data_IF_927029438629
#
_entry.id   IF_927029438629
#
_cell.length_a   1.000
_cell.length_b   1.000
_cell.length_c   1.000
_cell.angle_alpha   90.00
_cell.angle_beta   90.00
_cell.angle_gamma   90.00
#
_symmetry.space_group_name_H-M   'P 1'
#
loop_
_entity.id
_entity.type
_entity.pdbx_description
1 polymer ?
#
# COMPACT_ATOMS: atom_id res chain seq x y z
N UNK A 1 -14.54 -28.23 7.56
CA UNK A 1 -15.59 -27.87 6.46
C UNK A 1 -15.55 -26.90 6.08
N UNK A 2 -15.80 -26.86 4.88
CA UNK A 2 -15.91 -25.72 4.06
C UNK A 2 -16.73 -24.90 3.82
N UNK A 3 -16.51 -22.98 4.21
CA UNK A 3 -16.67 -22.32 3.90
C UNK A 3 -16.45 -20.89 2.75
N UNK A 4 -16.14 -21.20 1.92
CA UNK A 4 -15.86 -20.05 0.90
C UNK A 4 -16.38 -19.10 0.33
N UNK A 5 -17.21 -17.76 0.63
CA UNK A 5 -18.11 -17.33 0.33
C UNK A 5 -17.41 -16.93 -0.79
N UNK A 6 -17.57 -16.45 -1.88
CA UNK A 6 -17.49 -16.10 -3.10
C UNK A 6 -18.06 -14.82 -3.16
N UNK A 7 -17.60 -13.52 -3.89
CA UNK A 7 -17.92 -12.08 -3.48
C UNK A 7 -18.12 -12.31 -4.98
N UNK A 8 -19.22 -11.65 -5.71
CA UNK A 8 -19.74 -11.48 -7.10
C UNK A 8 -19.40 -10.01 -7.03
N UNK A 9 -18.27 -9.57 -8.11
CA UNK A 9 -18.13 -8.38 -8.72
C UNK A 9 -18.99 -8.25 -10.19
N UNK A 10 -19.80 -7.22 -9.67
CA UNK A 10 -20.83 -6.67 -10.71
C UNK A 10 -20.33 -4.93 -11.62
N UNK A 11 -19.94 -5.94 -12.61
CA UNK A 11 -19.16 -4.89 -13.49
C UNK A 11 -20.72 -4.42 -14.50
N UNK A 12 -20.85 -2.79 -14.46
CA UNK A 12 -22.03 -2.76 -15.32
C UNK A 12 -21.12 -1.29 -16.45
N UNK A 13 -21.30 -1.95 -17.82
CA UNK A 13 -20.73 -1.20 -18.82
C UNK A 13 -22.27 -0.35 -18.94
N UNK A 14 -22.00 0.80 -19.53
CA UNK A 14 -22.97 1.67 -19.90
C UNK A 14 -23.11 2.35 -21.19
N UNK A 15 -23.60 1.77 -21.97
CA UNK A 15 -23.07 2.36 -23.45
C UNK A 15 -23.89 3.29 -24.29
N UNK A 16 -23.56 4.19 -25.13
CA UNK A 16 -24.17 5.14 -25.94
C UNK A 16 -25.44 4.83 -26.03
N UNK A 17 -26.06 6.38 -26.29
CA UNK A 17 -27.20 6.99 -27.08
C UNK A 17 -26.66 8.31 -28.09
N UNK A 18 -27.16 8.01 -28.92
CA UNK A 18 -26.98 8.42 -30.19
C UNK A 18 -28.77 9.57 -30.13
N UNK A 19 -28.63 11.06 -30.07
CA UNK A 19 -29.30 11.66 -30.61
C UNK A 19 -29.07 12.63 -31.78
N UNK A 20 -29.85 12.08 -33.01
CA UNK A 20 -29.87 12.69 -34.18
C UNK A 20 -31.20 13.92 -33.98
N UNK A 21 -31.35 15.54 -34.33
CA UNK A 21 -32.30 16.32 -34.77
C UNK A 21 -31.80 17.58 -35.33
N UNK A 22 -31.51 17.85 -36.21
CA UNK A 22 -31.85 19.34 -37.30
C UNK A 22 -31.38 19.38 -38.58
N UNK A 23 -32.00 19.23 -39.55
CA UNK A 23 -32.27 19.92 -41.28
C UNK A 23 -32.11 21.46 -40.85
N UNK A 24 -30.96 21.72 -42.27
CA UNK A 24 -31.24 22.94 -42.29
C UNK A 24 -30.39 23.33 -44.15
N UNK A 25 -30.87 24.00 -45.01
CA UNK A 25 -31.43 23.46 -46.30
C UNK A 25 -30.32 24.39 -47.00
N UNK A 26 -28.94 23.89 -47.93
CA UNK A 26 -29.08 24.44 -49.17
C UNK A 26 -27.82 23.85 -50.26
N UNK A 27 -27.99 23.51 -51.07
CA UNK A 27 -27.45 23.37 -52.61
C UNK A 27 -26.11 23.51 -52.93
N UNK A 28 -25.86 22.73 -53.60
CA UNK A 28 -24.83 22.81 -55.07
C UNK A 28 -23.29 22.60 -54.89
N UNK A 29 -22.69 21.54 -55.45
CA UNK A 29 -21.81 21.84 -56.49
C UNK A 29 -20.35 21.35 -56.24
N UNK A 30 -19.97 20.54 -57.42
CA UNK A 30 -18.99 20.09 -57.95
C UNK A 30 -16.95 19.96 -57.36
N UNK A 31 -16.91 18.96 -57.45
CA UNK A 31 -15.49 18.94 -58.00
C UNK A 31 -14.23 19.91 -58.11
N UNK A 32 -13.30 19.30 -57.61
CA UNK A 32 -11.79 18.79 -58.57
C UNK A 32 -10.56 18.98 -57.97
N UNK A 33 -9.56 17.86 -58.25
CA UNK A 33 -8.16 18.30 -58.20
C UNK A 33 -7.13 18.28 -57.28
N UNK A 34 -6.49 17.42 -56.31
CA UNK A 34 -5.05 17.22 -57.07
C UNK A 34 -3.61 18.35 -56.81
N UNK A 35 -3.14 17.90 -56.01
CA UNK A 35 -0.93 18.02 -56.08
C UNK A 35 -0.80 17.05 -54.71
N UNK A 36 0.06 16.08 -55.25
CA UNK A 36 1.27 15.31 -54.36
C UNK A 36 2.38 16.00 -54.59
N UNK A 37 3.28 16.41 -53.68
CA UNK A 37 4.71 15.94 -53.55
C UNK A 37 5.25 16.18 -52.24
N UNK A 38 5.62 15.33 -52.23
CA UNK A 38 7.33 14.44 -51.99
C UNK A 38 8.38 14.80 -50.88
N UNK A 39 8.73 13.62 -50.47
CA UNK A 39 9.90 13.04 -49.12
C UNK A 39 11.46 13.59 -49.49
N UNK A 40 11.94 13.80 -48.47
CA UNK A 40 12.96 13.68 -47.95
C UNK A 40 13.24 13.42 -46.42
N UNK A 41 13.48 12.41 -45.69
CA UNK A 41 15.05 11.81 -45.29
C UNK A 41 15.44 12.45 -44.13
N UNK A 42 16.02 11.70 -43.33
CA UNK A 42 17.10 11.41 -42.31
C UNK A 42 17.14 12.92 -41.31
N UNK A 43 16.73 12.54 -40.27
CA UNK A 43 17.90 12.19 -39.42
C UNK A 43 17.60 10.77 -38.20
N UNK A 44 18.76 9.82 -38.09
CA UNK A 44 18.53 9.14 -37.67
C UNK A 44 19.44 9.52 -35.57
N UNK A 45 18.47 9.39 -34.51
CA UNK A 45 19.00 9.25 -33.47
C UNK A 45 18.93 8.49 -32.67
N UNK A 46 19.86 7.44 -32.16
CA UNK A 46 20.07 6.09 -31.43
C UNK A 46 19.02 6.19 -30.12
N UNK A 47 17.97 5.54 -30.19
CA UNK A 47 17.71 5.14 -29.14
C UNK A 47 17.92 3.84 -28.35
N UNK A 48 19.25 4.07 -27.64
CA UNK A 48 19.30 2.77 -26.79
C UNK A 48 18.60 2.73 -26.35
N UNK A 49 17.55 1.77 -26.19
CA UNK A 49 16.69 1.28 -25.00
C UNK A 49 17.02 0.11 -24.59
N UNK A 50 17.51 0.29 -23.75
CA UNK A 50 18.05 -0.62 -22.91
C UNK A 50 17.37 -1.43 -22.33
N UNK A 51 17.12 -2.72 -22.72
CA UNK A 51 16.18 -4.05 -22.47
C UNK A 51 16.53 -4.53 -21.35
N UNK A 52 15.94 -3.61 -20.27
CA UNK A 52 15.91 -4.16 -18.55
C UNK A 52 14.83 -5.18 -18.87
N UNK A 53 15.50 -6.31 -18.74
CA UNK A 53 14.82 -7.62 -18.72
C UNK A 53 14.90 -7.56 -17.30
N UNK A 54 13.58 -7.34 -16.81
CA UNK A 54 13.18 -7.21 -14.82
C UNK A 54 13.23 -8.43 -14.77
N UNK A 55 14.67 -8.97 -14.62
CA UNK A 55 15.32 -9.83 -13.33
C UNK A 55 14.90 -9.52 -12.31
N UNK A 56 13.84 -10.43 -11.45
CA UNK A 56 13.20 -10.38 -10.15
C UNK A 56 14.30 -9.72 -9.46
N UNK A 57 14.53 -8.17 -9.00
CA UNK A 57 15.10 -7.85 -7.69
C UNK A 57 15.24 -9.00 -6.44
N UNK A 58 15.65 -10.17 -6.50
CA UNK A 58 16.00 -10.79 -5.06
C UNK A 58 16.36 -9.95 -3.91
N UNK A 59 15.14 -9.13 -3.10
CA UNK A 59 15.48 -8.55 -2.37
C UNK A 59 15.27 -9.32 -0.62
N UNK A 60 15.41 -9.30 0.13
CA UNK A 60 14.86 -9.95 1.54
C UNK A 60 13.65 -9.71 1.74
N UNK A 61 12.85 -10.43 2.58
CA UNK A 61 12.15 -10.07 2.92
C UNK A 61 11.29 -9.48 3.86
N UNK A 62 10.80 -8.75 4.37
CA UNK A 62 10.66 -8.01 5.51
C UNK A 62 10.48 -8.70 6.78
N UNK A 63 11.33 -8.39 7.63
CA UNK A 63 11.62 -8.33 9.39
C UNK A 63 12.03 -7.04 9.72
N UNK A 64 10.76 -6.93 10.99
CA UNK A 64 11.08 -5.70 12.24
C UNK A 64 12.13 -5.77 12.14
N UNK A 65 13.26 -4.61 11.64
CA UNK A 65 14.87 -4.29 12.18
C UNK A 65 15.27 -4.08 13.62
N UNK A 66 14.39 -3.46 14.32
CA UNK A 66 14.45 -3.22 15.85
C UNK A 66 14.62 -4.09 16.79
N UNK A 67 14.79 -3.59 18.39
CA UNK A 67 15.55 -4.58 18.64
C UNK A 67 14.51 -5.08 20.17
N UNK A 68 13.24 -4.60 20.09
CA UNK A 68 12.02 -5.36 20.81
C UNK A 68 11.31 -6.36 20.03
N UNK A 69 11.40 -7.88 20.47
CA UNK A 69 10.32 -8.93 20.43
C UNK A 69 9.22 -8.40 20.09
N UNK A 70 8.04 -7.50 20.96
CA UNK A 70 7.22 -7.89 20.53
C UNK A 70 6.74 -7.38 19.59
N UNK A 71 7.14 -6.36 18.80
CA UNK A 71 7.01 -5.16 17.12
C UNK A 71 7.28 -6.46 16.37
N UNK A 72 8.51 -7.38 16.27
CA UNK A 72 8.96 -8.45 15.56
C UNK A 72 7.57 -9.21 15.50
N UNK A 73 6.67 -9.34 16.19
CA UNK A 73 5.49 -10.18 16.56
C UNK A 73 4.61 -10.13 15.91
N UNK A 74 4.37 -8.56 15.85
CA UNK A 74 3.24 -7.86 15.39
C UNK A 74 3.69 -7.71 13.65
N UNK A 75 4.35 -7.39 13.40
CA UNK A 75 4.78 -7.03 11.92
C UNK A 75 4.83 -8.57 11.62
N UNK A 76 5.42 -9.58 11.65
CA UNK A 76 5.24 -10.95 11.25
C UNK A 76 3.96 -11.64 11.00
N UNK A 77 2.72 -11.05 12.24
CA UNK A 77 1.33 -11.52 12.14
C UNK A 77 1.20 -10.87 10.66
N UNK A 78 0.66 -9.69 10.72
CA UNK A 78 0.21 -8.59 9.42
C UNK A 78 0.68 -9.04 7.98
N UNK A 79 2.57 -9.53 8.38
CA UNK A 79 2.94 -9.90 7.06
C UNK A 79 1.93 -11.81 6.52
N UNK A 80 2.10 -12.28 7.78
CA UNK A 80 1.65 -13.91 7.14
C UNK A 80 0.20 -13.55 7.31
N UNK A 81 -0.66 -12.67 8.14
CA UNK A 81 -2.25 -13.16 7.64
C UNK A 81 -2.83 -11.69 6.42
N UNK A 82 -2.19 -10.87 6.35
CA UNK A 82 -3.08 -10.35 4.64
C UNK A 82 -2.54 -10.98 3.32
N UNK A 83 -1.11 -11.46 3.36
CA UNK A 83 -0.09 -11.73 1.99
C UNK A 83 -1.10 -12.35 1.01
N UNK A 84 -2.20 -13.15 1.73
CA UNK A 84 -2.71 -13.85 0.49
C UNK A 84 -4.00 -13.58 -0.09
N UNK A 85 -4.49 -11.98 0.47
CA UNK A 85 -5.19 -11.04 -0.24
C UNK A 85 -4.56 -10.24 -1.31
N UNK A 86 -2.95 -10.04 -1.66
CA UNK A 86 -2.70 -9.62 -2.75
C UNK A 86 -2.12 -10.56 -3.40
N UNK A 87 -1.81 -10.18 -4.50
CA UNK A 87 -1.14 -10.92 -5.49
C UNK A 87 0.64 -10.51 -5.37
N UNK A 88 2.18 -11.49 -5.53
CA UNK A 88 3.29 -11.47 -5.12
C UNK A 88 3.71 -10.15 -5.81
N UNK A 89 4.72 -9.17 -4.89
CA UNK A 89 5.63 -8.51 -5.30
C UNK A 89 7.00 -8.55 -4.91
N UNK A 90 7.98 -7.79 -5.43
CA UNK A 90 9.20 -8.26 -4.87
C UNK A 90 9.54 -7.91 -3.17
N UNK A 91 8.66 -7.52 -2.83
CA UNK A 91 8.60 -7.04 -1.44
C UNK A 91 7.08 -6.77 -0.82
N UNK A 92 7.04 -7.16 0.23
CA UNK A 92 5.81 -6.90 1.10
C UNK A 92 6.62 -6.26 2.56
N UNK A 93 5.92 -4.74 2.80
CA UNK A 93 6.25 -4.15 3.85
C UNK A 93 5.28 -3.59 4.63
N UNK A 94 5.05 -4.08 5.95
CA UNK A 94 3.98 -3.31 6.90
C UNK A 94 4.33 -2.04 7.26
N UNK A 95 3.27 -1.09 7.27
CA UNK A 95 3.22 -0.09 8.15
C UNK A 95 2.46 -0.16 8.81
N UNK A 96 2.69 0.61 10.57
CA UNK A 96 2.05 -0.29 11.67
C UNK A 96 2.01 1.43 12.16
N UNK A 97 0.67 1.91 12.21
CA UNK A 97 0.47 3.19 13.36
C UNK A 97 0.00 2.64 14.64
N UNK A 98 0.73 2.52 15.57
CA UNK A 98 0.15 2.24 16.72
C UNK A 98 -0.58 3.88 17.32
N UNK A 99 -2.17 3.40 17.31
CA UNK A 99 -2.87 4.30 18.27
C UNK A 99 -2.70 4.39 19.67
N UNK A 100 -2.85 2.92 20.56
CA UNK A 100 -2.43 2.93 21.74
C UNK A 100 -2.50 1.28 22.14
N UNK A 101 -1.78 1.34 23.15
CA UNK A 101 -1.58 -0.64 23.81
C UNK A 101 -1.95 -0.80 25.33
N UNK A 102 -2.92 -1.67 25.38
CA UNK A 102 -3.42 -1.90 26.77
C UNK A 102 -2.63 -3.63 27.30
N UNK A 103 -1.54 -3.28 27.86
CA UNK A 103 -0.71 -4.50 28.80
C UNK A 103 -1.07 -4.38 30.02
N UNK A 104 -2.35 -4.18 30.73
CA UNK A 104 -2.89 -4.36 31.76
C UNK A 104 -2.73 -5.96 31.93
N UNK A 105 -3.03 -6.36 31.06
CA UNK A 105 -3.26 -7.67 30.81
C UNK A 105 -2.75 -9.00 30.08
N UNK A 106 -1.65 -9.50 30.48
CA UNK A 106 -0.46 -10.41 29.89
C UNK A 106 -1.13 -11.61 28.99
N UNK A 107 -2.22 -11.70 29.28
CA UNK A 107 -2.77 -13.19 28.68
C UNK A 107 -3.50 -12.32 27.27
N UNK A 108 -3.84 -11.03 27.44
CA UNK A 108 -4.11 -10.38 26.47
C UNK A 108 -4.04 -8.57 26.11
N UNK A 109 -3.24 -8.38 25.97
CA UNK A 109 -2.51 -7.62 25.66
C UNK A 109 -3.10 -6.59 23.88
N UNK A 110 -3.42 -5.52 24.10
CA UNK A 110 -4.34 -4.99 22.76
C UNK A 110 -3.34 -3.95 22.27
N UNK A 111 -3.16 -3.88 20.89
CA UNK A 111 -2.91 -3.18 20.01
C UNK A 111 -3.70 -2.98 19.46
N UNK A 112 -4.09 -1.30 19.68
CA UNK A 112 -4.74 -0.42 18.44
C UNK A 112 -4.26 -0.16 17.74
N UNK A 113 -4.64 0.13 16.47
CA UNK A 113 -3.51 0.27 15.11
C UNK A 113 -4.28 0.77 13.97
N UNK A 114 -3.93 1.32 13.26
CA UNK A 114 -4.22 1.44 11.75
C UNK A 114 -3.19 0.42 10.97
N UNK A 115 -3.18 -0.28 10.74
CA UNK A 115 -2.57 -1.69 10.05
C UNK A 115 -2.33 -1.61 8.52
N UNK A 116 -1.47 -1.47 8.17
CA UNK A 116 -0.97 -1.63 6.58
C UNK A 116 -0.18 -2.70 6.05
N UNK A 117 -1.32 -3.29 4.97
CA UNK A 117 -0.23 -4.44 4.56
C UNK A 117 0.22 -3.68 3.09
N UNK A 118 2.06 -3.17 2.54
CA UNK A 118 1.95 -2.47 1.04
C UNK A 118 2.97 -3.57 0.49
N UNK A 119 2.66 -4.10 -0.84
CA UNK A 119 3.78 -4.58 -1.79
C UNK A 119 4.70 -3.61 -2.53
N UNK A 120 5.45 -3.76 -3.14
CA UNK A 120 6.51 -3.06 -3.47
C UNK A 120 7.10 -3.91 -4.84
N UNK A 121 7.35 -3.40 -5.84
CA UNK A 121 8.40 -3.77 -6.72
C UNK A 121 9.51 -2.97 -6.92
N UNK A 122 10.97 -3.78 -6.98
CA UNK A 122 12.53 -2.68 -7.31
C UNK A 122 12.28 -2.51 -8.61
N UNK A 123 12.36 -0.71 -8.39
CA UNK A 123 12.74 -0.65 -10.07
C UNK A 123 13.92 0.36 -9.80
N UNK A 124 14.95 -0.04 -10.11
CA UNK A 124 16.10 0.31 -9.81
C UNK A 124 16.68 0.43 -8.30
N UNK A 125 17.04 1.80 -7.94
CA UNK A 125 16.88 2.33 -6.63
C UNK A 125 15.69 2.84 -5.79
N UNK A 126 14.32 2.60 -6.68
CA UNK A 126 13.28 2.93 -6.07
C UNK A 126 11.88 2.03 -5.71
N UNK A 127 11.53 1.59 -4.79
CA UNK A 127 10.26 0.76 -4.17
C UNK A 127 9.48 1.48 -4.94
N UNK A 128 8.48 1.07 -5.78
CA UNK A 128 7.13 0.97 -6.89
C UNK A 128 6.17 0.29 -6.04
N UNK A 129 5.29 1.04 -5.46
CA UNK A 129 4.15 0.42 -4.26
C UNK A 129 2.95 -0.23 -5.56
N UNK A 130 2.83 -1.40 -5.69
CA UNK A 130 2.35 -1.65 -6.40
C UNK A 130 0.51 -2.30 -6.09
N UNK A 131 0.68 -2.38 -4.88
CA UNK A 131 -0.49 -3.55 -4.13
C UNK A 131 -0.63 -2.62 -2.59
N UNK A 132 -1.61 -2.33 -2.09
CA UNK A 132 -1.55 -2.94 -0.52
C UNK A 132 -3.15 -2.39 -0.16
N UNK A 133 -3.40 -2.35 0.87
CA UNK A 133 -4.60 -2.04 1.76
C UNK A 133 -4.30 -1.60 3.50
N UNK A 134 -5.35 -0.94 3.91
CA UNK A 134 -5.26 -0.86 5.14
C UNK A 134 -6.23 -2.05 6.41
N UNK A 135 -6.09 -2.08 7.12
CA UNK A 135 -6.68 -3.06 7.96
C UNK A 135 -6.84 -2.56 9.71
N UNK A 136 -7.59 -1.14 10.08
CA UNK A 136 -7.75 -0.97 11.12
C UNK A 136 -8.09 -1.70 11.92
N UNK A 137 -7.64 -1.74 13.42
CA UNK A 137 -8.07 -2.89 14.55
C UNK A 137 -7.46 -2.98 15.59
N UNK A 138 -7.84 -3.74 16.35
CA UNK A 138 -6.97 -4.45 17.60
C UNK A 138 -6.59 -5.88 17.51
N UNK A 139 -5.16 -5.63 17.48
CA UNK A 139 -4.43 -7.20 17.73
C UNK A 139 -4.34 -7.24 18.81
N UNK A 140 -4.58 -8.80 19.34
CA UNK A 140 -4.68 -9.15 20.93
C UNK A 140 -2.93 -10.33 20.86
N UNK A 141 -2.38 -10.08 21.69
CA UNK A 141 -0.89 -10.73 22.18
C UNK A 141 -0.88 -11.40 23.47
N UNK A 142 -0.25 -12.44 23.30
CA UNK A 142 -0.18 -12.80 24.46
C UNK A 142 1.06 -12.97 24.94
N UNK A 143 1.32 -12.78 26.14
CA UNK A 143 3.05 -13.15 26.65
C UNK A 143 3.07 -14.58 26.71
N UNK A 144 4.27 -15.29 26.45
CA UNK A 144 4.86 -16.62 26.77
C UNK A 144 5.64 -16.70 26.81
N UNK A 145 6.13 -18.09 27.88
CA UNK A 145 8.07 -18.49 28.10
C UNK A 145 8.62 -18.13 26.87
N UNK A 146 8.48 -17.91 25.47
CA UNK A 146 9.32 -17.54 24.69
C UNK A 146 9.10 -16.02 24.03
N UNK A 147 8.23 -15.23 24.86
CA UNK A 147 8.00 -13.80 24.34
C UNK A 147 6.47 -13.46 23.96
N UNK A 148 5.98 -13.59 22.95
CA UNK A 148 4.89 -12.63 22.47
C UNK A 148 4.27 -13.92 21.22
N UNK A 149 3.08 -13.86 21.27
CA UNK A 149 2.02 -14.83 20.53
C UNK A 149 0.89 -13.75 20.03
N UNK A 150 0.81 -13.36 18.91
CA UNK A 150 -0.65 -13.12 18.44
C UNK A 150 -1.97 -14.03 18.41
N UNK A 151 -3.17 -13.62 19.46
CA UNK A 151 -3.94 -15.11 19.45
C UNK A 151 -5.29 -14.51 18.05
N UNK A 152 -5.43 -13.57 17.72
CA UNK A 152 -5.98 -12.46 17.18
C UNK A 152 -6.52 -11.38 16.78
N UNK A 153 -7.47 -11.12 15.74
CA UNK A 153 -7.39 -9.43 15.12
C UNK A 153 -8.33 -9.32 15.38
N UNK A 154 -9.19 -8.37 15.79
CA UNK A 154 -10.73 -7.63 15.47
C UNK A 154 -10.32 -6.58 14.56
N UNK A 155 -10.67 -6.44 13.56
CA UNK A 155 -10.80 -6.00 12.23
C UNK A 155 -12.13 -4.85 11.70
N UNK A 156 -11.65 -4.01 11.40
CA UNK A 156 -12.66 -2.59 10.96
C UNK A 156 -12.97 -3.16 9.53
N UNK A 157 -14.61 -3.23 9.52
CA UNK A 157 -15.60 -3.32 8.56
C UNK A 157 -15.36 -2.66 7.66
N UNK A 158 -15.75 -3.17 6.39
CA UNK A 158 -15.66 -1.81 5.28
C UNK A 158 -16.89 -1.70 5.07
N UNK A 159 -16.87 -0.39 3.90
CA UNK A 159 -18.02 0.07 2.98
C UNK A 159 -19.07 0.45 4.38
N UNK A 160 -20.69 0.27 4.07
CA UNK A 160 -21.41 0.76 5.28
C UNK A 160 -21.44 0.33 6.59
N UNK A 161 -20.50 -0.24 7.06
CA UNK A 161 -20.60 -1.10 8.36
C UNK A 161 -19.12 -0.55 8.96
N UNK A 162 -18.25 0.45 8.37
CA UNK A 162 -16.85 0.96 8.99
C UNK A 162 -17.47 1.29 9.94
N UNK A 163 -18.38 2.67 10.05
CA UNK A 163 -18.40 3.98 11.44
C UNK A 163 -18.91 2.87 12.27
N UNK A 164 -19.87 1.62 12.62
CA UNK A 164 -20.12 0.81 13.56
C UNK A 164 -18.99 -0.28 14.33
N UNK A 165 -18.37 -0.52 13.13
CA UNK A 165 -17.50 -1.55 13.88
C UNK A 165 -16.12 -0.24 14.47
N UNK A 166 -15.90 0.18 13.60
CA UNK A 166 -14.54 0.97 13.92
C UNK A 166 -15.42 1.91 15.92
N UNK A 167 -16.24 2.02 15.46
CA UNK A 167 -16.64 2.71 17.05
C UNK A 167 -16.67 1.58 18.05
N UNK A 168 -17.41 0.49 17.87
CA UNK A 168 -17.15 -0.97 19.15
C UNK A 168 -15.85 -0.95 18.67
N UNK A 169 -14.81 -1.47 17.76
CA UNK A 169 -13.56 -1.91 18.32
C UNK A 169 -12.57 -0.67 19.48
N UNK A 170 -12.46 0.32 18.65
CA UNK A 170 -11.98 1.47 19.17
C UNK A 170 -12.32 2.25 20.33
N UNK A 171 -13.53 1.69 20.57
CA UNK A 171 -14.06 2.43 21.66
C UNK A 171 -14.09 3.86 22.20
N UNK A 172 -13.53 4.06 22.97
CA UNK A 172 -12.94 5.49 24.00
C UNK A 172 -11.60 5.97 23.14
N UNK A 173 -10.91 5.03 22.05
CA UNK A 173 -9.65 5.58 21.54
C UNK A 173 -10.12 5.86 20.04
N UNK A 174 -11.75 5.98 19.75
CA UNK A 174 -12.19 5.72 18.48
C UNK A 174 -11.69 7.06 18.13
N UNK A 175 -11.97 8.14 19.04
CA UNK A 175 -11.21 9.98 18.32
C UNK A 175 -9.98 10.02 18.06
N UNK A 176 -8.98 9.21 18.70
CA UNK A 176 -7.85 8.94 18.73
C UNK A 176 -7.44 8.37 16.97
N UNK A 177 -8.22 7.17 16.90
CA UNK A 177 -8.00 6.39 15.73
C UNK A 177 -8.45 7.64 14.97
N UNK A 178 -9.76 7.87 14.62
CA UNK A 178 -9.49 9.28 13.47
C UNK A 178 -8.76 10.28 13.42
N UNK A 179 -8.66 10.85 14.58
CA UNK A 179 -6.85 11.44 14.02
C UNK A 179 -5.71 11.12 13.25
N UNK A 180 -5.60 10.31 13.84
CA UNK A 180 -4.12 8.97 13.34
C UNK A 180 -4.63 8.63 11.87
N UNK A 181 -6.06 8.01 11.61
CA UNK A 181 -6.11 7.74 10.21
C UNK A 181 -6.59 8.79 9.03
N UNK A 182 -6.47 10.14 9.64
CA UNK A 182 -6.80 10.95 8.94
C UNK A 182 -5.76 12.17 8.74
N UNK A 183 -4.49 11.76 8.74
CA UNK A 183 -2.85 12.49 9.14
C UNK A 183 -2.17 11.67 8.09
N UNK A 184 -2.51 12.20 7.00
CA UNK A 184 -2.10 11.73 5.79
C UNK A 184 0.14 12.07 6.13
N UNK A 185 0.38 12.81 6.51
CA UNK A 185 1.44 13.67 6.34
C UNK A 185 1.88 12.95 7.44
N UNK A 186 1.67 12.39 8.64
CA UNK A 186 1.72 11.82 9.70
C UNK A 186 2.40 10.05 9.35
N UNK A 187 1.33 9.69 8.65
CA UNK A 187 1.62 8.38 8.04
C UNK A 187 2.28 8.08 7.12
N UNK A 188 2.92 9.04 6.21
CA UNK A 188 3.80 9.07 4.81
C UNK A 188 4.90 9.11 5.69
N UNK A 189 5.24 9.83 6.92
CA UNK A 189 6.76 10.32 7.33
C UNK A 189 6.64 8.43 8.20
N UNK A 190 5.78 8.09 8.76
CA UNK A 190 5.73 6.70 9.59
C UNK A 190 6.30 5.62 8.48
N UNK A 191 5.77 5.48 7.21
CA UNK A 191 5.44 4.94 6.18
C UNK A 191 7.23 4.95 6.12
N UNK A 192 7.32 6.09 4.89
CA UNK A 192 9.24 6.22 4.76
C UNK A 192 9.94 5.74 5.87
N UNK A 193 9.96 5.76 7.47
CA UNK A 193 11.19 5.67 7.74
C UNK A 193 11.21 4.04 8.39
N UNK A 194 9.75 3.22 8.35
CA UNK A 194 9.52 1.87 7.88
C UNK A 194 10.86 1.53 6.62
N UNK A 195 10.34 1.87 6.08
CA UNK A 195 11.25 1.28 4.81
C UNK A 195 12.49 1.65 4.85
N UNK A 196 12.77 3.09 5.48
CA UNK A 196 14.33 3.35 5.74
C UNK A 196 15.35 2.47 6.78
N UNK A 197 14.15 2.13 7.92
CA UNK A 197 15.06 1.42 8.55
C UNK A 197 15.33 0.21 7.70
N UNK A 198 13.96 -0.50 7.05
CA UNK A 198 14.47 -2.02 6.27
C UNK A 198 15.50 -1.96 5.29
N UNK A 199 15.37 -1.06 4.59
CA UNK A 199 16.86 -0.85 3.45
C UNK A 199 18.11 -0.69 4.16
N UNK A 200 18.55 -0.12 5.57
CA UNK A 200 19.16 0.05 6.20
C UNK A 200 20.17 -1.28 6.74
N UNK A 201 18.73 -1.97 7.42
CA UNK A 201 18.96 -3.53 8.28
C UNK A 201 19.19 -4.67 7.24
N UNK A 202 19.06 -4.54 5.86
CA UNK A 202 19.39 -5.13 4.91
C UNK A 202 20.83 -4.94 3.83
N UNK A 203 21.34 -3.98 4.27
CA UNK A 203 22.10 -3.23 2.95
C UNK A 203 22.22 -3.01 1.83
N UNK A 204 20.73 -2.51 2.12
CA UNK A 204 20.18 -1.87 0.59
C UNK A 204 20.42 -0.97 -0.27
N UNK A 205 20.79 -0.94 -1.59
CA UNK A 205 20.99 0.51 -2.27
C UNK A 205 19.78 1.37 -2.62
N UNK A 206 18.41 1.12 -2.05
CA UNK A 206 17.29 1.62 -1.92
C UNK A 206 17.19 3.35 -1.50
N UNK A 207 17.29 4.17 -2.25
CA UNK A 207 17.04 5.95 -1.98
C UNK A 207 15.69 6.50 -2.10
N UNK A 208 14.28 4.99 -2.34
CA UNK A 208 12.92 5.97 -2.51
C UNK A 208 12.39 5.09 -2.37
N UNK A 209 10.77 5.47 -2.31
CA UNK A 209 9.83 4.68 -2.33
C UNK A 209 8.89 5.69 -3.10
N UNK A 210 8.03 5.48 -4.27
CA UNK A 210 6.86 5.49 -4.66
C UNK A 210 5.63 4.91 -5.36
N UNK A 211 4.76 5.69 -5.11
CA UNK A 211 3.17 5.65 -5.51
C UNK A 211 3.11 5.54 -6.78
N UNK A 212 2.28 4.70 -7.71
CA UNK A 212 1.87 5.10 -8.79
C UNK A 212 1.28 6.35 -9.30
N UNK A 213 2.30 7.23 -10.53
CA UNK A 213 1.23 8.28 -10.52
C UNK A 213 2.02 9.55 -9.51
N UNK A 214 2.92 9.60 -8.83
CA UNK A 214 3.19 10.17 -7.82
C UNK A 214 5.28 10.65 -8.23
N UNK A 215 5.66 11.53 -7.47
CA UNK A 215 6.51 11.87 -7.64
C UNK A 215 7.31 10.70 -6.33
N UNK A 216 8.44 10.16 -6.50
CA UNK A 216 9.19 9.46 -5.63
C UNK A 216 9.30 10.36 -4.25
N UNK A 217 9.04 9.53 -2.89
CA UNK A 217 9.28 10.32 -1.82
C UNK A 217 10.96 9.79 -1.36
N UNK A 218 12.16 10.39 -1.26
CA UNK A 218 13.39 9.99 -0.15
C UNK A 218 13.30 9.22 0.53
N UNK A 219 13.92 8.46 1.06
CA UNK A 219 14.25 7.76 2.44
C UNK A 219 14.95 9.11 3.57
N UNK A 220 14.57 8.91 4.91
CA UNK A 220 15.05 9.82 5.79
C UNK A 220 15.95 8.90 6.24
N UNK A 221 16.87 9.32 6.76
CA UNK A 221 17.79 8.38 8.06
C UNK A 221 17.20 7.39 9.05
N UNK A 222 17.58 6.60 8.73
CA UNK A 222 17.22 5.59 9.68
C UNK A 222 17.00 5.41 11.55
N UNK A 223 16.17 5.57 11.94
CA UNK A 223 16.09 5.14 13.52
C UNK A 223 15.83 3.99 14.32
N UNK A 224 16.16 2.94 13.69
CA UNK A 224 16.02 1.51 14.17
C UNK A 224 15.51 1.51 15.52
N UNK A 225 16.75 2.10 16.39
CA UNK A 225 16.97 2.23 17.75
C UNK A 225 15.51 2.68 18.91
N UNK A 226 15.31 3.83 18.02
CA UNK A 226 14.18 4.49 18.95
C UNK A 226 12.83 4.87 18.67
N UNK A 227 12.85 4.11 16.62
CA UNK A 227 11.34 3.90 16.25
C UNK A 227 10.20 4.12 16.93
N UNK A 228 10.26 2.89 18.01
CA UNK A 228 9.06 3.00 18.56
C UNK A 228 8.96 3.55 20.10
N UNK A 229 10.67 4.12 20.41
CA UNK A 229 11.29 4.59 21.89
C UNK A 229 9.96 5.58 22.93
N UNK A 230 9.80 6.01 22.17
CA UNK A 230 8.14 6.86 22.65
C UNK A 230 6.76 6.86 22.51
N UNK A 231 6.73 5.57 22.51
CA UNK A 231 4.91 5.29 22.93
C UNK A 231 5.17 4.70 23.89
N UNK A 232 5.82 5.45 25.28
CA UNK A 232 6.12 4.93 26.95
C UNK A 232 5.24 6.41 27.15
#
# INVERSE_FOLDING_TARGET
MCRVRKILALVMAGALVTGLFGCGASEQATASQTETIETEASEEASEEADNITSESANIPAYEYPGPELFYSVLYKYINDEFAANYDSADVAIPIVNIIYQDESNKEDIKVYGDFWYMNYDLEGDTLECVSGGSYPGCIHIKTTDEGYSVTSMDIVEDGSNYLDSAKEIFGEHFDDFEKVSSDDEAREKVRAQIISNYVFANDLNIKAYQDQGWDPVTLPEQNIDSFYSILD
#
